data_IF_310062342347
#
_entry.id   IF_310062342347
#
_cell.length_a   1.000
_cell.length_b   1.000
_cell.length_c   1.000
_cell.angle_alpha   90.00
_cell.angle_beta   90.00
_cell.angle_gamma   90.00
#
_symmetry.space_group_name_H-M   'P 1'
#
loop_
_entity.id
_entity.type
_entity.pdbx_description
1 polymer ?
#
# COMPACT_ATOMS: atom_id res chain seq x y z
N UNK A 1 -12.35 -26.18 -27.11
CA UNK A 1 -11.98 -24.39 -27.45
C UNK A 1 -11.20 -23.99 -25.92
N UNK A 2 -10.00 -23.96 -26.28
CA UNK A 2 -9.54 -23.62 -24.35
C UNK A 2 -9.84 -21.91 -24.50
N UNK A 3 -10.78 -21.47 -23.62
CA UNK A 3 -11.09 -20.01 -23.48
C UNK A 3 -10.04 -19.35 -22.78
N UNK A 4 -9.69 -18.29 -23.79
CA UNK A 4 -8.77 -17.91 -23.80
C UNK A 4 -9.11 -17.25 -22.10
N UNK A 5 -8.35 -17.24 -21.46
CA UNK A 5 -8.28 -16.03 -19.97
C UNK A 5 -8.53 -14.77 -20.20
N UNK A 6 -9.43 -14.32 -20.12
CA UNK A 6 -9.31 -12.30 -19.85
C UNK A 6 -8.42 -11.96 -19.13
N UNK A 7 -7.33 -11.51 -19.17
CA UNK A 7 -6.44 -10.63 -18.60
C UNK A 7 -6.01 -9.33 -18.68
N UNK A 8 -7.74 -8.56 -18.35
CA UNK A 8 -7.74 -6.56 -17.93
C UNK A 8 -7.16 -6.14 -17.52
N UNK A 9 -6.08 -4.69 -18.08
CA UNK A 9 -5.80 -4.04 -17.64
C UNK A 9 -6.53 -3.78 -15.88
N UNK A 10 -5.69 -3.39 -15.16
CA UNK A 10 -5.90 -2.70 -14.05
C UNK A 10 -7.22 -0.76 -14.40
N UNK A 11 -7.01 -0.46 -15.35
CA UNK A 11 -7.19 0.48 -15.83
C UNK A 11 -8.64 0.58 -16.32
N UNK A 12 -9.33 -0.68 -16.33
CA UNK A 12 -10.56 -1.15 -16.59
C UNK A 12 -11.88 -1.60 -15.70
N UNK A 13 -10.66 -1.46 -13.90
CA UNK A 13 -11.12 -1.39 -13.01
C UNK A 13 -10.21 -0.61 -11.80
N UNK A 14 -10.35 0.37 -11.89
CA UNK A 14 -9.88 1.78 -11.44
C UNK A 14 -9.92 1.40 -9.71
N UNK A 15 -11.45 1.47 -9.48
CA UNK A 15 -12.05 1.03 -7.91
C UNK A 15 -11.47 -0.34 -7.14
N UNK A 16 -10.54 -1.32 -8.11
CA UNK A 16 -9.40 -1.64 -7.43
C UNK A 16 -8.46 -1.08 -6.89
N UNK A 17 -7.89 -0.27 -7.70
CA UNK A 17 -6.81 0.68 -6.91
C UNK A 17 -7.23 1.35 -6.46
N UNK A 18 -8.08 2.16 -6.39
CA UNK A 18 -8.88 3.29 -5.50
C UNK A 18 -9.14 2.40 -3.99
N UNK A 19 -9.29 1.23 -3.97
CA UNK A 19 -9.74 0.73 -2.56
C UNK A 19 -8.68 0.20 -1.59
N UNK A 20 -7.60 0.30 -2.52
CA UNK A 20 -6.23 -0.08 -1.55
C UNK A 20 -5.41 1.38 -0.81
N UNK A 21 -5.66 2.35 -1.73
CA UNK A 21 -5.54 3.51 -0.88
C UNK A 21 -6.67 4.74 0.02
N UNK A 22 -7.63 4.16 -0.61
CA UNK A 22 -8.32 4.86 0.50
C UNK A 22 -8.32 4.52 2.15
N UNK A 23 -8.14 3.54 2.59
CA UNK A 23 -7.49 3.62 3.68
C UNK A 23 -6.95 4.89 4.31
N UNK A 24 -5.78 4.57 3.85
CA UNK A 24 -4.24 5.33 4.04
C UNK A 24 -4.87 7.51 3.37
N UNK A 25 -5.32 7.27 2.51
CA UNK A 25 -6.21 8.69 2.24
C UNK A 25 -6.92 9.06 3.37
N UNK A 26 -8.06 8.01 3.83
CA UNK A 26 -8.79 8.42 4.71
C UNK A 26 -7.43 8.77 6.40
N UNK A 27 -7.05 7.85 6.69
CA UNK A 27 -5.67 8.25 7.34
C UNK A 27 -5.05 9.48 7.27
N UNK A 28 -4.44 10.14 6.40
CA UNK A 28 -3.91 11.55 6.30
C UNK A 28 -4.91 12.55 6.33
N UNK A 29 -6.51 12.28 6.14
CA UNK A 29 -7.04 13.13 5.81
C UNK A 29 -7.42 13.77 7.26
N UNK A 30 -7.64 12.35 8.68
CA UNK A 30 -7.64 12.42 9.67
C UNK A 30 -6.56 13.36 10.37
N UNK A 31 -5.04 12.39 9.96
CA UNK A 31 -4.31 13.15 10.70
C UNK A 31 -3.93 14.93 9.99
N UNK A 32 -4.57 15.59 8.97
CA UNK A 32 -4.52 16.74 8.27
C UNK A 32 -5.43 17.63 9.42
N UNK A 33 -6.74 17.39 9.64
CA UNK A 33 -7.71 17.51 10.50
C UNK A 33 -7.71 17.92 11.62
N UNK A 34 -7.66 16.31 12.14
CA UNK A 34 -7.52 16.31 13.45
C UNK A 34 -6.10 16.27 14.06
N UNK A 35 -5.41 15.99 13.94
CA UNK A 35 -3.61 15.92 14.31
C UNK A 35 -4.25 14.65 15.17
N UNK A 36 -4.70 13.51 14.68
CA UNK A 36 -4.58 12.35 15.73
C UNK A 36 -4.59 11.41 15.00
N UNK A 37 -4.62 9.69 15.37
CA UNK A 37 -3.64 8.73 14.90
C UNK A 37 -4.40 7.71 16.05
N UNK A 38 -5.09 6.47 15.48
CA UNK A 38 -5.43 5.69 16.17
C UNK A 38 -4.33 4.57 16.27
N UNK A 39 -4.37 4.04 17.58
CA UNK A 39 -3.29 3.04 18.12
C UNK A 39 -3.94 2.01 19.07
N UNK A 40 -2.87 0.80 18.66
CA UNK A 40 -3.60 -0.51 19.72
C UNK A 40 -2.16 -1.28 19.85
N UNK A 41 -1.85 -0.51 21.85
CA UNK A 41 -0.38 -0.67 22.01
C UNK A 41 0.31 0.67 21.80
N UNK A 42 1.51 -0.20 20.64
CA UNK A 42 2.29 1.11 20.05
C UNK A 42 2.18 1.08 18.78
N UNK A 43 1.71 0.11 18.06
CA UNK A 43 1.08 0.23 17.14
C UNK A 43 -0.64 1.54 16.55
N UNK A 44 0.59 2.10 15.49
CA UNK A 44 -0.71 2.85 14.95
C UNK A 44 -1.34 1.61 13.88
N UNK A 45 -2.91 1.83 13.68
CA UNK A 45 -4.21 1.49 13.04
C UNK A 45 -4.83 2.16 12.60
N UNK A 46 -5.85 1.35 11.17
CA UNK A 46 -6.78 1.68 10.72
C UNK A 46 -8.26 0.36 10.71
N UNK A 47 -9.06 0.90 10.72
CA UNK A 47 -10.33 -0.18 10.01
C UNK A 47 -10.25 -0.07 8.67
N UNK A 48 -10.07 -0.85 8.00
CA UNK A 48 -11.08 -1.40 6.38
C UNK A 48 -12.48 -1.72 6.78
N UNK A 49 -12.84 -0.62 5.52
CA UNK A 49 -14.18 -0.31 5.52
C UNK A 49 -15.77 -1.82 5.81
N UNK A 50 -14.53 -2.92 4.79
CA UNK A 50 -15.46 -4.15 5.08
C UNK A 50 -15.53 -4.55 5.53
N UNK A 51 -14.40 -5.44 6.42
CA UNK A 51 -14.14 -6.12 7.78
C UNK A 51 -14.43 -5.94 9.04
N UNK A 52 -14.53 -4.24 9.19
CA UNK A 52 -14.22 -4.45 10.50
C UNK A 52 -13.15 -4.77 11.44
N UNK A 53 -11.99 -5.62 10.89
CA UNK A 53 -10.75 -5.69 11.04
C UNK A 53 -9.91 -4.85 11.43
N UNK A 54 -9.27 -4.07 12.07
CA UNK A 54 -8.41 -3.35 12.56
C UNK A 54 -6.95 -3.99 11.89
N UNK A 55 -6.10 -2.90 11.18
CA UNK A 55 -4.48 -3.32 10.37
C UNK A 55 -3.40 -2.79 11.26
N UNK A 56 -2.58 -2.30 11.29
CA UNK A 56 -1.40 -2.11 11.12
C UNK A 56 -1.01 -1.20 9.96
N UNK A 57 -1.14 0.12 10.45
CA UNK A 57 -0.81 0.91 9.29
C UNK A 57 0.95 1.17 8.92
N UNK A 58 1.78 1.01 9.29
CA UNK A 58 3.06 0.88 9.26
C UNK A 58 3.58 -0.06 8.32
N UNK A 59 2.72 -1.46 8.77
CA UNK A 59 2.88 -2.95 7.87
C UNK A 59 2.19 -2.98 6.67
N UNK A 60 0.47 -1.89 6.72
CA UNK A 60 0.36 -2.09 5.53
C UNK A 60 0.69 -1.01 4.02
N UNK A 61 1.19 0.41 4.32
CA UNK A 61 2.01 0.89 3.72
C UNK A 61 3.42 0.18 3.63
N UNK A 62 4.34 -0.62 4.21
CA UNK A 62 5.18 -1.25 3.92
C UNK A 62 5.05 -2.40 2.75
N UNK A 63 3.39 -2.88 2.84
CA UNK A 63 3.32 -3.91 1.88
C UNK A 63 2.85 -3.38 0.12
N UNK A 64 2.62 -1.79 0.97
CA UNK A 64 2.16 -1.24 -0.84
C UNK A 64 3.15 -0.63 -1.11
N UNK A 65 4.25 0.01 -0.71
CA UNK A 65 5.81 0.20 -0.91
C UNK A 65 6.45 -0.94 -1.53
N UNK A 66 6.44 -1.96 -1.46
CA UNK A 66 6.70 -3.53 -1.62
C UNK A 66 6.26 -3.58 -3.31
N UNK A 67 4.94 -3.79 -3.32
CA UNK A 67 3.95 -3.87 -4.24
C UNK A 67 4.81 -3.09 -5.29
N UNK A 68 4.87 -1.79 -5.27
CA UNK A 68 5.17 -0.61 -6.48
C UNK A 68 6.96 -0.85 -6.65
N UNK A 69 7.66 -1.10 -5.57
CA UNK A 69 8.75 -1.62 -6.19
C UNK A 69 8.45 -2.78 -7.16
N UNK A 70 8.18 -3.53 -7.09
CA UNK A 70 8.20 -5.35 -7.70
C UNK A 70 7.80 -4.87 -8.81
N UNK A 71 6.46 -4.36 -8.67
CA UNK A 71 5.80 -3.34 -10.33
C UNK A 71 7.02 -2.81 -11.02
N UNK A 72 7.93 -2.18 -10.40
CA UNK A 72 9.02 -1.13 -11.22
C UNK A 72 10.14 -2.30 -11.83
N UNK A 73 10.30 -3.16 -10.98
CA UNK A 73 11.76 -4.36 -10.86
C UNK A 73 11.24 -5.15 -11.95
N UNK A 74 9.77 -5.46 -12.14
CA UNK A 74 9.36 -6.88 -13.15
C UNK A 74 9.11 -6.16 -14.53
N UNK A 75 8.55 -4.87 -14.26
CA UNK A 75 7.57 -4.52 -15.96
C UNK A 75 8.07 -3.57 -16.15
N UNK A 76 8.88 -2.19 -15.75
CA UNK A 76 9.61 -1.03 -16.01
C UNK A 76 8.68 0.01 -15.46
N UNK A 77 8.26 -0.36 -14.68
CA UNK A 77 6.64 1.42 -14.56
C UNK A 77 7.34 1.89 -13.36
N UNK A 78 7.83 2.93 -14.04
CA UNK A 78 8.96 3.69 -12.42
C UNK A 78 8.01 4.41 -11.68
N UNK A 79 8.16 4.58 -10.49
CA UNK A 79 7.17 5.17 -9.51
C UNK A 79 7.70 5.91 -8.47
N UNK A 80 7.19 6.70 -8.08
CA UNK A 80 8.37 7.61 -6.56
C UNK A 80 7.44 6.80 -5.13
N UNK A 81 7.86 6.38 -4.17
CA UNK A 81 7.78 6.09 -2.92
C UNK A 81 8.27 6.58 -1.72
N UNK A 82 9.37 7.74 -1.98
CA UNK A 82 9.98 7.87 -1.09
C UNK A 82 9.13 8.83 0.39
N UNK A 83 8.33 9.50 0.54
CA UNK A 83 7.53 10.18 1.03
C UNK A 83 6.92 9.12 2.00
N UNK A 84 6.08 7.83 1.16
CA UNK A 84 5.28 7.11 1.78
C UNK A 84 6.31 6.31 3.10
N UNK A 85 7.93 6.15 2.42
CA UNK A 85 8.83 5.38 2.68
C UNK A 85 9.49 6.45 3.90
N UNK A 86 9.55 7.68 4.19
CA UNK A 86 9.56 8.44 5.05
C UNK A 86 8.44 8.53 6.25
N UNK A 87 7.16 8.36 5.85
CA UNK A 87 6.11 8.37 6.82
C UNK A 87 5.88 7.41 7.36
N UNK A 88 6.50 5.90 6.72
CA UNK A 88 6.51 4.63 7.64
C UNK A 88 7.43 4.85 8.57
N UNK A 89 8.55 5.25 8.45
CA UNK A 89 9.69 5.53 9.61
C UNK A 89 8.90 6.62 10.65
N UNK A 90 8.79 7.70 9.73
CA UNK A 90 8.21 8.71 11.49
C UNK A 90 7.36 7.85 12.48
N UNK A 91 6.14 7.20 11.88
CA UNK A 91 5.07 6.33 12.44
C UNK A 91 5.65 5.49 13.52
N UNK A 92 6.04 4.34 13.08
CA UNK A 92 7.55 2.99 13.62
C UNK A 92 8.01 3.83 14.83
N UNK A 93 9.17 4.79 14.77
CA UNK A 93 9.37 5.65 15.41
C UNK A 93 8.54 6.64 16.23
N UNK A 94 7.71 6.89 16.38
CA UNK A 94 6.45 7.95 16.66
C UNK A 94 7.04 9.46 17.40
N UNK A 95 7.92 9.78 15.57
CA UNK A 95 8.25 10.97 15.14
C UNK A 95 7.32 11.96 14.72
N UNK A 96 7.50 13.54 14.57
CA UNK A 96 6.81 14.67 14.58
C UNK A 96 6.27 14.14 12.46
N UNK A 97 5.06 14.43 12.39
CA UNK A 97 4.78 14.55 11.16
C UNK A 97 3.99 16.26 11.04
N UNK A 98 4.62 16.35 9.81
CA UNK A 98 4.66 17.83 9.44
C UNK A 98 3.07 18.01 8.06
N UNK A 99 2.73 19.36 7.90
CA UNK A 99 1.75 19.38 6.72
C UNK A 99 2.72 18.77 5.61
N UNK A 100 3.31 19.46 5.16
CA UNK A 100 4.52 19.33 4.41
C UNK A 100 4.95 17.42 3.77
N UNK A 101 4.96 17.08 4.89
CA UNK A 101 4.79 15.33 4.78
C UNK A 101 3.36 14.71 4.76
N UNK A 102 2.53 14.94 4.51
CA UNK A 102 1.46 14.81 4.35
C UNK A 102 0.72 14.86 2.50
N UNK A 103 1.09 15.88 2.51
CA UNK A 103 1.37 16.51 1.12
C UNK A 103 2.40 15.61 -0.01
N UNK A 104 3.16 15.51 0.54
CA UNK A 104 4.27 14.64 -0.13
C UNK A 104 4.13 13.53 -0.20
N UNK A 105 2.98 12.89 0.89
CA UNK A 105 2.91 11.18 0.49
C UNK A 105 1.52 11.33 -0.26
N UNK A 106 0.83 12.68 -0.55
CA UNK A 106 0.07 12.34 -1.75
C UNK A 106 0.26 12.66 -3.19
N UNK A 107 1.39 13.06 -2.68
CA UNK A 107 2.29 12.82 -4.56
C UNK A 107 2.55 11.54 -4.43
N UNK A 108 2.89 10.83 -3.67
CA UNK A 108 3.66 9.35 -3.85
C UNK A 108 2.70 8.46 -4.07
N UNK A 109 1.20 8.30 -3.17
CA UNK A 109 -0.25 7.88 -3.92
C UNK A 109 -0.50 7.92 -5.33
N UNK A 110 -0.37 9.78 -5.39
CA UNK A 110 -0.96 9.52 -6.80
C UNK A 110 -0.03 8.81 -8.13
N UNK A 111 1.32 9.14 -7.75
CA UNK A 111 1.63 8.34 -8.64
C UNK A 111 1.73 7.02 -8.62
N UNK A 112 1.90 6.13 -7.24
CA UNK A 112 1.75 4.38 -7.25
C UNK A 112 0.50 4.60 -7.63
N UNK A 113 -1.05 5.28 -7.96
CA UNK A 113 -2.08 5.22 -8.26
C UNK A 113 -2.08 5.17 -9.72
N UNK A 114 -1.09 5.64 -10.63
CA UNK A 114 -0.80 6.00 -12.10
C UNK A 114 0.18 4.58 -12.19
N UNK A 115 1.37 4.16 -11.91
CA UNK A 115 1.50 3.16 -12.41
C UNK A 115 0.83 1.30 -12.27
N UNK A 116 0.12 2.00 -11.09
CA UNK A 116 -0.97 0.51 -10.87
C UNK A 116 -2.08 0.24 -11.70
N UNK A 117 -2.44 1.35 -12.45
CA UNK A 117 -3.39 1.44 -13.55
C UNK A 117 -2.54 0.83 -14.93
N UNK A 118 -1.49 0.80 -14.90
CA UNK A 118 -0.84 0.66 -16.61
C UNK A 118 -0.11 -1.46 -16.28
N UNK A 119 -0.35 -1.57 -14.81
CA UNK A 119 -0.79 -3.28 -14.54
C UNK A 119 -2.18 -4.28 -15.41
N UNK A 120 -1.47 -5.29 -15.62
CA UNK A 120 -2.71 -6.33 -15.93
C UNK A 120 -3.25 -6.59 -14.35
N UNK A 121 -4.36 -7.29 -14.58
CA UNK A 121 -4.75 -8.31 -13.60
C UNK A 121 -3.88 -9.37 -12.97
N UNK A 122 -3.16 -10.53 -13.60
CA UNK A 122 -2.63 -11.14 -13.73
C UNK A 122 -0.95 -10.55 -13.13
N UNK A 123 -0.66 -9.63 -13.72
CA UNK A 123 0.65 -9.33 -13.01
C UNK A 123 0.33 -8.56 -12.05
N UNK A 124 -0.28 -8.14 -11.81
CA UNK A 124 -0.72 -7.74 -10.00
C UNK A 124 -1.05 -8.75 -9.42
N UNK A 125 -1.92 -9.90 -9.82
CA UNK A 125 -2.10 -10.88 -8.46
C UNK A 125 -0.88 -11.51 -8.75
N UNK A 126 0.21 -11.46 -9.47
CA UNK A 126 1.67 -12.63 -9.39
C UNK A 126 2.56 -11.77 -8.55
N UNK A 127 2.54 -10.26 -8.19
CA UNK A 127 2.76 -9.51 -7.28
C UNK A 127 2.64 -9.67 -6.03
N UNK A 128 1.24 -9.70 -5.70
CA UNK A 128 0.41 -9.91 -4.63
C UNK A 128 0.81 -12.08 -4.01
N UNK A 129 1.24 -12.37 -4.69
CA UNK A 129 0.97 -13.60 -4.41
C UNK A 129 2.68 -13.79 -4.11
N UNK A 130 3.81 -13.80 -5.09
CA UNK A 130 5.24 -13.38 -4.30
C UNK A 130 5.20 -12.39 -3.37
N UNK A 131 4.19 -11.17 -2.82
CA UNK A 131 5.16 -10.30 -1.46
C UNK A 131 4.53 -11.61 -0.77
N UNK A 132 2.80 -12.60 -0.53
CA UNK A 132 2.71 -13.80 0.14
C UNK A 132 3.48 -14.38 0.51
N UNK A 133 4.21 -15.47 -0.47
CA UNK A 133 5.44 -15.94 -0.25
C UNK A 133 6.61 -15.84 0.63
N UNK A 134 6.42 -14.25 0.60
CA UNK A 134 8.13 -14.16 1.02
C UNK A 134 7.36 -14.03 2.61
N UNK A 135 6.11 -13.39 2.86
CA UNK A 135 5.79 -13.12 4.06
C UNK A 135 5.58 -14.58 4.94
N UNK A 136 5.09 -15.27 3.96
CA UNK A 136 5.27 -16.93 4.50
C UNK A 136 6.33 -17.26 4.81
N UNK A 137 7.55 -17.38 3.90
CA UNK A 137 9.08 -17.79 4.12
C UNK A 137 9.89 -17.42 5.10
N UNK A 138 9.10 -15.78 5.57
CA UNK A 138 9.94 -14.92 6.99
C UNK A 138 9.57 -15.31 7.92
N UNK A 139 8.15 -16.03 7.81
CA UNK A 139 7.65 -16.66 9.00
C UNK A 139 7.96 -17.76 9.72
N UNK A 140 7.89 -18.81 8.91
CA UNK A 140 8.76 -20.06 8.89
C UNK A 140 10.14 -19.83 9.36
N UNK A 141 10.71 -18.85 8.99
CA UNK A 141 12.09 -19.06 9.34
C UNK A 141 12.21 -18.35 10.80
N UNK A 142 11.23 -17.59 10.91
CA UNK A 142 11.15 -16.81 12.65
C UNK A 142 10.79 -17.92 13.43
N UNK A 143 10.02 -19.17 13.58
CA UNK A 143 9.35 -20.39 13.93
C UNK A 143 10.19 -21.44 14.07
N UNK A 144 11.67 -21.25 13.20
CA UNK A 144 12.19 -22.21 13.41
C UNK A 144 13.52 -21.98 14.42
#
# INVERSE_FOLDING_TARGET
MKRRNFDPLLRTQPWKVVAVFQPIEHFLHKLEVDGTVETTGRHVVFQADVEKHWFDLVEAIRGVIQFHHIARDRYGLDVNTEALERLTNKLDVAAPIFLGDIEAVRRDIASCKQQALRLRLSQAEDILTTIRISAELDAARAAA
#
